data_IF_005042396913
#
_entry.id   IF_005042396913
#
_cell.length_a   1.000
_cell.length_b   1.000
_cell.length_c   1.000
_cell.angle_alpha   90.00
_cell.angle_beta   90.00
_cell.angle_gamma   90.00
#
_symmetry.space_group_name_H-M   'P 1'
#
loop_
_entity.id
_entity.type
_entity.pdbx_description
1 polymer ?
#
# COMPACT_ATOMS: atom_id res chain seq x y z
N UNK A 1 -2.67 11.38 0.60
CA UNK A 1 -1.73 11.96 0.10
C UNK A 1 -1.37 10.80 -0.93
N UNK A 2 -0.98 11.10 -2.25
CA UNK A 2 -0.63 10.26 -3.32
C UNK A 2 0.81 10.31 -3.94
N UNK A 3 1.09 9.30 -4.52
CA UNK A 3 2.15 8.89 -5.70
C UNK A 3 1.09 8.95 -6.58
N UNK A 4 1.24 9.44 -7.63
CA UNK A 4 0.57 9.18 -8.97
C UNK A 4 1.20 9.43 -10.55
N UNK A 5 1.15 8.90 -11.28
CA UNK A 5 1.29 9.06 -12.52
C UNK A 5 0.36 8.97 -13.96
N UNK A 6 0.00 9.35 -14.80
CA UNK A 6 -1.00 9.07 -15.90
C UNK A 6 -0.29 8.44 -17.22
N UNK A 7 0.04 7.70 -17.38
CA UNK A 7 0.97 6.95 -18.69
C UNK A 7 0.11 6.66 -19.69
N UNK A 8 -1.32 6.36 -19.02
CA UNK A 8 -2.33 5.77 -20.24
C UNK A 8 -2.85 6.38 -21.28
N UNK A 9 -2.86 5.86 -22.23
CA UNK A 9 -3.42 6.94 -23.54
C UNK A 9 -4.65 6.05 -23.99
N UNK A 10 -5.12 5.47 -23.50
CA UNK A 10 -6.47 4.80 -23.89
C UNK A 10 -6.41 3.29 -23.67
N UNK A 11 -5.81 2.58 -23.63
CA UNK A 11 -5.43 0.75 -23.63
C UNK A 11 -4.99 0.18 -22.77
N UNK A 12 -4.95 1.38 -21.98
CA UNK A 12 -3.79 0.55 -20.36
C UNK A 12 -4.79 0.33 -18.98
N UNK A 13 -3.98 0.23 -18.56
CA UNK A 13 -5.23 -0.39 -17.07
C UNK A 13 -4.44 0.60 -15.63
N UNK A 14 -5.38 0.11 -14.60
CA UNK A 14 -4.93 1.38 -13.81
C UNK A 14 -3.90 0.38 -11.96
N UNK A 15 -2.57 0.79 -11.96
CA UNK A 15 -2.08 0.00 -11.27
C UNK A 15 -2.48 0.70 -9.41
N UNK A 16 -3.03 0.02 -8.79
CA UNK A 16 -2.97 0.18 -7.15
C UNK A 16 -1.62 -0.73 -6.33
N UNK A 17 -0.25 0.42 -6.22
CA UNK A 17 0.42 -0.24 -5.64
C UNK A 17 0.38 0.24 -4.32
N UNK A 18 0.93 -0.64 -3.47
CA UNK A 18 0.89 -0.54 -2.02
C UNK A 18 2.29 -0.65 -1.84
N UNK A 19 2.99 0.35 -1.53
CA UNK A 19 4.53 0.42 -0.84
C UNK A 19 4.76 -0.48 0.73
N UNK A 20 6.10 -0.77 0.59
CA UNK A 20 6.80 -1.67 1.79
C UNK A 20 6.97 -0.59 3.12
N UNK A 21 7.56 -0.90 4.33
CA UNK A 21 7.69 -0.45 5.50
C UNK A 21 9.18 0.17 5.22
N UNK A 22 9.44 1.18 5.05
CA UNK A 22 11.01 1.26 5.94
C UNK A 22 11.68 2.64 6.96
N UNK A 23 10.55 2.60 7.90
CA UNK A 23 10.80 3.41 8.75
C UNK A 23 10.66 2.65 10.39
N UNK A 24 11.80 2.94 11.06
CA UNK A 24 12.04 2.87 12.25
C UNK A 24 11.58 3.46 13.32
N UNK A 25 11.15 2.92 14.62
CA UNK A 25 10.55 3.35 15.73
C UNK A 25 10.57 5.22 15.97
N UNK A 26 9.80 5.54 15.77
CA UNK A 26 10.31 7.16 15.86
C UNK A 26 9.74 8.03 16.92
N UNK A 27 10.01 8.82 17.53
CA UNK A 27 9.60 9.89 18.38
C UNK A 27 8.61 11.00 18.05
N UNK A 28 7.30 11.10 18.64
CA UNK A 28 6.64 12.04 18.38
C UNK A 28 6.64 13.16 19.19
N UNK A 29 6.19 14.70 18.53
CA UNK A 29 6.90 16.25 19.48
C UNK A 29 6.56 15.52 20.75
N UNK A 30 5.72 14.79 21.37
CA UNK A 30 5.33 14.70 22.74
C UNK A 30 6.36 14.41 23.34
N UNK A 31 7.03 13.49 22.47
CA UNK A 31 8.27 12.57 22.98
C UNK A 31 7.54 10.87 23.36
N UNK A 32 6.70 10.54 22.66
CA UNK A 32 6.31 9.22 22.59
C UNK A 32 6.43 8.73 21.40
N UNK A 33 6.77 7.03 21.43
CA UNK A 33 7.07 6.26 20.59
C UNK A 33 6.24 5.93 19.97
N UNK A 34 6.35 6.29 18.35
CA UNK A 34 5.22 5.69 17.37
C UNK A 34 5.58 4.64 16.26
N UNK A 35 4.80 3.58 15.89
CA UNK A 35 4.96 2.04 16.14
C UNK A 35 4.55 2.47 14.12
N UNK A 36 4.23 3.56 13.59
CA UNK A 36 3.77 3.96 12.41
C UNK A 36 4.89 5.07 11.61
N UNK A 37 4.81 4.74 10.71
CA UNK A 37 5.21 5.93 9.66
C UNK A 37 4.20 6.82 10.35
N UNK A 38 4.28 8.70 9.72
CA UNK A 38 3.30 9.57 9.63
C UNK A 38 3.60 10.68 8.43
N UNK A 39 2.55 9.90 7.51
CA UNK A 39 2.47 10.31 6.11
C UNK A 39 2.55 11.74 5.98
N UNK A 40 2.16 12.39 7.23
CA UNK A 40 2.36 14.36 7.35
C UNK A 40 3.68 14.88 7.15
N UNK A 41 4.23 14.04 7.63
CA UNK A 41 5.79 14.03 7.70
C UNK A 41 6.94 14.05 6.17
N UNK A 42 7.56 15.16 5.51
CA UNK A 42 7.91 14.89 4.86
C UNK A 42 9.34 13.71 4.62
N UNK A 43 9.69 13.81 5.36
CA UNK A 43 10.92 12.84 5.62
C UNK A 43 10.21 11.30 5.47
N UNK A 44 9.38 10.88 5.98
CA UNK A 44 8.44 9.30 6.39
C UNK A 44 7.84 9.42 4.50
N UNK A 45 7.88 10.21 3.77
CA UNK A 45 6.97 10.48 2.55
C UNK A 45 8.46 9.78 1.63
N UNK A 46 9.56 10.59 1.54
CA UNK A 46 10.33 10.40 0.98
C UNK A 46 11.57 9.09 0.59
N UNK A 47 10.83 8.29 1.70
CA UNK A 47 11.12 6.99 1.87
C UNK A 47 10.48 5.87 1.29
N UNK A 48 8.96 6.33 1.36
CA UNK A 48 8.04 5.53 0.91
C UNK A 48 7.87 5.89 -0.91
N UNK A 49 8.21 7.32 -1.35
CA UNK A 49 8.29 7.74 -2.46
C UNK A 49 9.78 6.84 -3.10
N UNK A 50 10.95 6.55 -2.56
CA UNK A 50 11.72 6.18 -3.44
C UNK A 50 11.85 4.75 -3.84
N UNK A 51 10.62 4.07 -2.80
CA UNK A 51 10.17 2.18 -3.28
C UNK A 51 9.25 2.81 -4.63
N UNK A 52 8.03 3.58 -4.61
CA UNK A 52 7.14 3.84 -5.26
C UNK A 52 8.12 4.35 -6.76
N UNK A 53 8.95 5.44 -6.57
CA UNK A 53 9.27 5.92 -8.19
C UNK A 53 9.73 4.53 -8.71
N UNK A 54 10.80 3.90 -8.36
CA UNK A 54 11.55 3.04 -8.67
C UNK A 54 10.45 1.31 -9.49
N UNK A 55 9.21 1.31 -8.70
CA UNK A 55 8.26 0.47 -8.96
C UNK A 55 7.21 1.53 -10.70
N UNK A 56 7.43 2.79 -10.74
CA UNK A 56 6.36 3.43 -11.34
C UNK A 56 6.98 2.77 -12.84
N UNK A 57 8.52 2.96 -12.45
CA UNK A 57 9.53 2.81 -13.99
C UNK A 57 9.14 1.94 -14.79
N UNK A 58 8.56 0.39 -14.34
CA UNK A 58 8.03 -0.30 -15.30
C UNK A 58 6.39 -0.99 -14.80
N UNK A 59 5.66 -0.42 -14.15
CA UNK A 59 4.47 -0.26 -13.81
C UNK A 59 3.77 0.02 -14.50
N UNK A 60 4.23 1.62 -14.63
CA UNK A 60 3.36 2.80 -15.20
C UNK A 60 3.55 2.95 -16.75
N UNK A 61 4.35 1.83 -17.44
CA UNK A 61 4.60 1.89 -18.44
C UNK A 61 3.37 1.65 -19.66
N UNK A 62 2.65 2.74 -19.75
CA UNK A 62 1.33 2.69 -20.85
C UNK A 62 0.51 2.58 -19.68
N UNK A 63 0.35 2.60 -18.33
CA UNK A 63 -0.62 2.78 -17.12
C UNK A 63 -0.71 3.74 -16.36
N UNK A 64 -1.80 3.80 -15.61
CA UNK A 64 -1.69 4.95 -14.72
C UNK A 64 -1.42 4.33 -13.82
N UNK A 65 -0.52 4.79 -12.61
CA UNK A 65 -0.20 4.01 -11.20
C UNK A 65 -0.18 5.23 -10.42
N UNK A 66 -0.89 4.75 -9.53
CA UNK A 66 -1.41 5.15 -7.92
C UNK A 66 -0.64 4.10 -6.54
N UNK A 67 -0.19 5.05 -6.12
CA UNK A 67 0.57 4.65 -4.76
C UNK A 67 0.24 5.62 -3.84
N UNK A 68 -0.74 5.24 -2.12
CA UNK A 68 -0.96 5.65 -1.62
C UNK A 68 -0.10 5.90 -0.55
N UNK A 69 0.47 7.08 0.22
CA UNK A 69 0.93 7.64 1.63
C UNK A 69 0.34 7.12 2.86
N UNK A 70 0.58 6.24 3.52
CA UNK A 70 -0.22 5.20 4.60
C UNK A 70 0.40 5.44 5.94
N UNK A 71 -0.13 4.87 6.78
CA UNK A 71 0.75 4.76 8.28
C UNK A 71 1.43 3.07 8.22
N UNK A 72 2.22 2.93 7.57
CA UNK A 72 2.75 1.96 7.55
C UNK A 72 3.47 0.97 9.11
N UNK A 73 3.25 0.37 9.65
CA UNK A 73 4.03 -0.17 10.88
C UNK A 73 5.49 -0.29 10.73
N UNK A 74 6.05 0.35 11.46
CA UNK A 74 7.71 0.47 11.81
C UNK A 74 8.45 -1.06 11.53
N UNK A 75 9.21 -1.06 11.18
CA UNK A 75 10.39 -1.88 11.27
C UNK A 75 10.27 -2.62 12.66
N UNK A 76 10.69 -2.07 13.21
CA UNK A 76 10.56 -2.80 14.98
C UNK A 76 9.47 -3.30 15.37
N UNK A 77 8.07 -2.99 14.78
CA UNK A 77 6.99 -3.13 15.08
C UNK A 77 7.23 -5.14 14.61
N UNK A 78 7.45 -5.33 13.04
CA UNK A 78 8.08 -6.47 12.85
C UNK A 78 9.26 -7.65 13.79
N UNK A 79 10.02 -6.56 13.89
CA UNK A 79 10.89 -6.91 14.89
C UNK A 79 10.61 -7.35 16.60
N UNK A 80 9.58 -7.61 16.59
CA UNK A 80 8.85 -7.88 18.10
C UNK A 80 8.51 -9.85 17.87
N UNK A 81 8.50 -9.74 16.46
CA UNK A 81 8.01 -11.70 16.04
C UNK A 81 6.78 -12.15 16.68
N UNK A 82 6.04 -10.71 17.53
CA UNK A 82 4.97 -11.30 18.21
C UNK A 82 3.89 -11.07 17.35
N UNK A 83 2.87 -11.74 16.70
CA UNK A 83 1.81 -12.07 15.81
C UNK A 83 1.02 -11.16 16.04
N UNK A 84 0.23 -11.27 17.64
CA UNK A 84 -0.50 -10.49 17.93
C UNK A 84 -0.62 -9.13 18.12
N UNK A 85 0.50 -8.42 18.47
CA UNK A 85 1.12 -7.12 18.42
C UNK A 85 1.39 -6.50 17.00
N UNK A 86 2.28 -7.13 16.23
CA UNK A 86 1.75 -6.87 14.41
C UNK A 86 0.60 -6.93 14.05
N UNK A 87 -0.39 -7.93 14.32
CA UNK A 87 -1.46 -8.11 13.85
C UNK A 87 -2.72 -6.61 14.41
N UNK A 88 -2.63 -6.59 15.73
CA UNK A 88 -3.30 -5.18 16.26
C UNK A 88 -2.61 -3.93 15.32
N UNK A 89 -1.56 -3.49 15.61
CA UNK A 89 -0.91 -2.38 14.73
C UNK A 89 -1.39 -2.46 13.19
N UNK A 90 -0.81 -3.29 12.31
CA UNK A 90 -1.07 -3.46 11.33
C UNK A 90 -3.02 -3.32 10.87
N UNK A 91 -3.25 -3.93 11.50
CA UNK A 91 -5.07 -4.50 11.35
C UNK A 91 -5.82 -2.66 11.66
N UNK A 92 -5.51 -2.40 13.21
CA UNK A 92 -6.37 -1.10 13.22
C UNK A 92 -6.04 0.40 12.78
N UNK A 93 -4.50 0.28 12.03
CA UNK A 93 -4.15 1.43 11.61
C UNK A 93 -3.44 1.24 9.86
N UNK A 94 -2.76 0.16 9.95
CA UNK A 94 -1.89 0.25 8.43
C UNK A 94 -3.18 -0.23 7.45
N UNK A 95 -3.65 -1.50 7.46
CA UNK A 95 -4.26 -1.77 6.86
C UNK A 95 -5.90 -1.00 6.75
N UNK A 96 -5.95 -0.52 7.60
CA UNK A 96 -7.21 0.56 7.28
C UNK A 96 -7.55 1.96 6.63
N UNK A 97 -5.81 2.24 6.49
CA UNK A 97 -5.42 3.10 6.01
C UNK A 97 -5.45 2.47 4.00
N UNK A 98 -5.10 1.53 4.26
CA UNK A 98 -4.83 1.06 2.95
C UNK A 98 -6.04 1.03 2.42
N UNK A 99 -7.00 0.20 3.08
CA UNK A 99 -8.52 0.11 2.76
C UNK A 99 -9.19 1.41 2.59
N UNK A 100 -9.30 2.28 2.66
CA UNK A 100 -9.68 3.76 2.90
C UNK A 100 -9.41 3.91 1.73
N UNK A 101 -7.51 4.24 1.52
CA UNK A 101 -7.01 4.67 0.04
C UNK A 101 -7.44 4.26 -1.38
N UNK A 102 -7.49 2.68 -0.92
CA UNK A 102 -8.15 1.82 -2.29
C UNK A 102 -9.49 1.96 -2.08
N UNK A 103 -10.39 2.40 -1.25
CA UNK A 103 -12.01 2.45 -2.13
C UNK A 103 -11.96 3.86 -2.80
N UNK A 104 -11.38 5.13 -2.00
CA UNK A 104 -10.88 6.27 -2.79
C UNK A 104 -10.38 5.92 -3.99
N UNK A 105 -9.34 5.55 -4.43
CA UNK A 105 -9.09 5.27 -5.90
C UNK A 105 -10.15 4.52 -6.84
N UNK A 106 -11.00 3.75 -6.48
CA UNK A 106 -11.80 2.76 -6.65
C UNK A 106 -12.85 4.03 -7.50
N UNK A 107 -13.08 5.12 -6.12
CA UNK A 107 -14.33 6.06 -6.48
C UNK A 107 -13.85 6.94 -7.51
N UNK A 108 -13.03 7.89 -7.01
CA UNK A 108 -12.26 8.80 -7.82
C UNK A 108 -11.52 8.64 -9.00
N UNK A 109 -10.67 7.92 -8.92
CA UNK A 109 -9.65 7.48 -9.72
C UNK A 109 -9.58 6.01 -10.79
N UNK A 110 -10.20 5.65 -10.75
CA UNK A 110 -10.24 4.42 -11.72
C UNK A 110 -11.63 3.91 -12.44
N UNK A 111 -12.68 4.78 -11.57
CA UNK A 111 -14.05 4.66 -12.30
C UNK A 111 -14.69 3.78 -13.28
N UNK A 112 -14.41 2.46 -12.59
CA UNK A 112 -14.67 1.52 -12.70
C UNK A 112 -13.86 0.47 -14.00
N UNK A 113 -12.46 1.11 -14.19
CA UNK A 113 -11.81 1.03 -15.72
C UNK A 113 -11.13 -0.83 -14.97
N UNK A 114 -10.67 -1.49 -15.30
CA UNK A 114 -9.92 -2.59 -15.37
C UNK A 114 -8.54 -2.02 -14.23
N UNK A 115 -8.19 -3.44 -13.05
CA UNK A 115 -6.74 -2.44 -12.47
C UNK A 115 -6.37 -4.09 -12.17
N UNK A 116 -4.97 -3.33 -11.58
CA UNK A 116 -4.13 -4.26 -11.25
C UNK A 116 -3.94 -3.91 -9.80
N UNK A 117 -3.51 -4.97 -8.76
CA UNK A 117 -3.16 -4.55 -6.83
C UNK A 117 -1.71 -5.36 -7.35
N UNK A 118 -1.03 -4.16 -6.94
CA UNK A 118 0.81 -4.89 -6.27
C UNK A 118 1.05 -4.14 -5.24
N UNK A 119 1.95 -5.13 -4.69
CA UNK A 119 2.40 -4.54 -3.23
C UNK A 119 3.80 -5.83 -2.92
N UNK A 120 5.18 -4.62 -2.17
CA UNK A 120 5.91 -5.41 -1.88
C UNK A 120 5.88 -5.32 -0.25
N UNK A 121 6.32 -6.72 0.49
CA UNK A 121 6.45 -7.17 1.55
C UNK A 121 5.07 -6.83 2.23
N UNK A 122 4.99 -5.64 3.51
CA UNK A 122 3.86 -5.33 4.09
C UNK A 122 2.57 -5.06 2.88
N UNK A 123 3.42 -4.43 1.84
CA UNK A 123 2.08 -3.55 0.67
C UNK A 123 1.46 -5.23 0.19
N UNK A 124 2.20 -6.43 -0.09
CA UNK A 124 1.89 -7.48 -0.55
C UNK A 124 1.18 -8.13 0.74
N UNK A 125 1.54 -8.23 1.96
CA UNK A 125 0.19 -8.57 2.94
C UNK A 125 -1.32 -7.78 3.02
N UNK A 126 -1.05 -6.32 2.62
CA UNK A 126 -2.41 -5.63 2.29
C UNK A 126 -3.13 -5.74 1.06
N UNK A 127 -2.00 -6.41 -0.26
CA UNK A 127 -2.85 -6.76 -1.32
C UNK A 127 -3.76 -8.16 -1.11
N UNK A 128 -2.86 -8.89 -0.18
CA UNK A 128 -3.74 -10.33 0.06
C UNK A 128 -5.17 -9.99 1.07
N UNK A 129 -4.99 -8.62 2.15
CA UNK A 129 -5.90 -8.84 2.94
C UNK A 129 -6.95 -7.99 1.90
N UNK A 130 -6.66 -6.90 1.29
CA UNK A 130 -7.65 -6.14 0.48
C UNK A 130 -8.43 -7.45 -0.76
N UNK A 131 -7.75 -8.69 -0.88
CA UNK A 131 -8.19 -9.33 -2.00
C UNK A 131 -10.04 -9.70 -1.19
N UNK A 132 -9.71 -10.27 0.48
CA UNK A 132 -10.87 -11.16 1.39
C UNK A 132 -11.85 -10.18 1.03
N UNK A 133 -11.47 -8.47 0.49
CA UNK A 133 -12.81 -7.59 1.21
C UNK A 133 -13.48 -7.50 -0.70
N UNK A 134 -13.02 -7.57 -1.41
CA UNK A 134 -13.12 -7.56 -2.91
C UNK A 134 -14.59 -8.25 -3.09
N UNK A 135 -15.72 -6.85 -3.55
CA UNK A 135 -17.03 -7.42 -4.17
C UNK A 135 -16.95 -7.98 -5.36
N UNK A 136 -18.16 -8.71 -5.73
CA UNK A 136 -17.79 -9.68 -6.79
C UNK A 136 -17.37 -8.98 -8.22
N UNK A 137 -18.15 -7.58 -8.10
CA UNK A 137 -17.57 -6.64 -9.51
C UNK A 137 -16.32 -6.43 -9.26
N UNK A 138 -15.83 -5.77 -8.23
CA UNK A 138 -14.46 -4.84 -8.46
C UNK A 138 -13.45 -6.41 -8.48
N UNK A 139 -13.97 -7.28 -7.83
CA UNK A 139 -13.08 -9.11 -8.47
C UNK A 139 -12.84 -9.23 -10.15
N UNK A 140 -13.86 -8.94 -10.54
CA UNK A 140 -14.34 -9.42 -12.28
C UNK A 140 -13.14 -8.25 -12.90
N UNK A 141 -12.92 -7.07 -12.19
CA UNK A 141 -12.50 -5.90 -12.88
C UNK A 141 -10.61 -6.08 -12.20
N UNK A 142 -10.90 -6.58 -11.61
CA UNK A 142 -9.17 -7.12 -11.22
C UNK A 142 -8.41 -8.36 -12.12
N UNK A 143 -7.47 -7.35 -12.90
CA UNK A 143 -6.79 -8.82 -13.66
C UNK A 143 -5.82 -9.17 -13.87
N UNK A 144 -5.17 -8.90 -12.67
CA UNK A 144 -3.99 -9.48 -12.01
C UNK A 144 -3.45 -9.00 -10.73
N UNK A 145 -3.01 -9.47 -9.58
CA UNK A 145 -2.42 -9.63 -8.39
C UNK A 145 -0.68 -10.02 -8.68
N UNK A 146 0.30 -8.45 -7.88
CA UNK A 146 1.44 -9.04 -7.68
C UNK A 146 1.45 -8.69 -6.50
N UNK A 147 1.79 -10.20 -5.86
CA UNK A 147 2.40 -9.74 -4.00
C UNK A 147 4.15 -10.51 -3.91
N UNK A 148 4.26 -9.09 -3.66
CA UNK A 148 6.03 -9.70 -3.49
C UNK A 148 6.20 -9.78 -1.92
N UNK A 149 7.23 -10.53 -1.58
CA UNK A 149 7.90 -10.77 -0.46
C UNK A 149 7.09 -10.75 0.83
N UNK A 150 5.92 -11.63 0.83
CA UNK A 150 5.16 -12.33 1.96
C UNK A 150 6.04 -13.29 2.37
N UNK A 151 6.56 -13.36 3.94
CA UNK A 151 7.14 -14.78 4.40
C UNK A 151 5.46 -15.05 5.17
N UNK A 152 5.61 -16.31 5.09
CA UNK A 152 4.21 -17.22 5.07
C UNK A 152 3.16 -16.91 6.32
N UNK A 153 2.08 -16.59 5.33
CA UNK A 153 1.20 -16.15 6.63
C UNK A 153 -0.06 -17.19 6.00
N UNK A 154 -0.57 -18.50 6.77
CA UNK A 154 -1.36 -19.19 5.88
C UNK A 154 -2.46 -18.97 5.47
N UNK A 155 -2.70 -19.24 4.17
CA UNK A 155 -4.04 -19.01 2.90
C UNK A 155 -5.30 -19.80 3.96
#
# INVERSE_FOLDING_TARGET
MWYAERNDQGDGVDVFYIPSTWEFDWKTSDSLVSHYADPSLPEHRVHMETEMAKVTEYMASGNNFYSPHYRNITLDSWATFNEDTIARRYMDVSFKDVKAAFRHFLINYNQGRPFILAGFSQGGKSVVELMKHLSEEERKRMIATYVFGIQGYSC
#
